data_IF_548512121951
#
_entry.id   IF_548512121951
#
_cell.length_a   1.000
_cell.length_b   1.000
_cell.length_c   1.000
_cell.angle_alpha   90.00
_cell.angle_beta   90.00
_cell.angle_gamma   90.00
#
_symmetry.space_group_name_H-M   'P 1'
#
loop_
_entity.id
_entity.type
_entity.pdbx_description
1 polymer ?
#
# COMPACT_ATOMS: atom_id res chain seq x y z
N UNK A 1 -15.52 -10.36 2.20
CA UNK A 1 -15.19 -9.02 1.68
C UNK A 1 -14.19 -9.09 0.88
N UNK A 2 -13.97 -8.51 -0.65
CA UNK A 2 -12.99 -8.38 -1.92
C UNK A 2 -11.73 -8.46 -1.39
N UNK A 3 -10.99 -9.13 -1.47
CA UNK A 3 -9.49 -9.13 -1.22
C UNK A 3 -9.01 -7.72 -2.22
N UNK A 4 -8.51 -6.50 -1.90
CA UNK A 4 -8.33 -5.32 -2.66
C UNK A 4 -7.15 -5.82 -3.44
N UNK A 5 -6.92 -5.55 -4.94
CA UNK A 5 -5.76 -6.36 -5.97
C UNK A 5 -4.44 -6.13 -5.41
N UNK A 6 -3.51 -6.27 -5.28
CA UNK A 6 -1.91 -5.93 -5.39
C UNK A 6 -1.61 -4.65 -6.25
N UNK A 7 -1.95 -4.54 -6.92
CA UNK A 7 -1.87 -3.13 -8.59
C UNK A 7 -2.45 -2.30 -8.37
N UNK A 8 -3.51 -1.85 -6.95
CA UNK A 8 -4.04 -0.95 -6.64
C UNK A 8 -3.51 0.06 -5.75
N UNK A 9 -2.68 1.14 -6.00
CA UNK A 9 -2.00 2.06 -5.46
C UNK A 9 -2.97 2.67 -4.53
N UNK A 10 -2.27 3.24 -3.33
CA UNK A 10 -2.60 3.76 -2.16
C UNK A 10 -1.76 5.60 -2.26
N UNK A 11 -2.68 6.93 -2.31
CA UNK A 11 -2.48 8.19 -2.47
C UNK A 11 -2.64 8.57 -0.91
N UNK A 12 -2.59 7.85 0.07
CA UNK A 12 -2.87 8.45 1.59
C UNK A 12 -1.52 8.39 2.12
N UNK A 13 -0.75 9.20 2.01
CA UNK A 13 -0.07 9.82 2.66
C UNK A 13 0.17 10.09 4.24
N UNK A 14 -0.79 9.73 4.64
CA UNK A 14 -0.93 9.92 6.08
C UNK A 14 -1.09 8.74 6.87
N UNK A 15 -1.16 7.56 6.47
CA UNK A 15 -1.02 6.57 6.69
C UNK A 15 0.69 6.16 7.54
N UNK A 16 0.65 5.51 8.70
CA UNK A 16 1.79 5.29 9.39
C UNK A 16 2.68 3.95 8.50
N UNK A 17 1.82 3.01 7.60
CA UNK A 17 2.28 2.16 7.44
C UNK A 17 2.54 2.38 5.73
N UNK A 18 2.24 3.77 5.11
CA UNK A 18 2.63 3.73 3.68
C UNK A 18 3.79 4.02 3.55
N UNK A 19 5.20 4.35 4.48
CA UNK A 19 6.25 4.00 3.94
C UNK A 19 7.09 2.84 3.77
N UNK A 20 6.22 1.71 4.64
CA UNK A 20 6.83 0.08 4.11
C UNK A 20 5.59 -0.45 3.31
N UNK A 21 4.68 0.52 2.78
CA UNK A 21 3.41 -0.61 1.74
C UNK A 21 3.59 -0.32 0.27
N UNK A 22 4.07 -2.16 -0.20
CA UNK A 22 3.73 -2.00 -1.67
C UNK A 22 2.85 -0.54 -2.66
N UNK A 23 1.35 -0.52 -1.72
CA UNK A 23 0.78 0.46 -2.75
C UNK A 23 0.89 1.83 -2.91
N UNK A 24 1.48 2.62 -1.52
CA UNK A 24 2.23 3.51 -1.82
C UNK A 24 3.45 3.63 -2.89
N UNK A 25 4.49 2.25 -2.87
CA UNK A 25 5.32 2.69 -4.13
C UNK A 25 4.70 2.71 -5.23
N UNK A 26 3.32 1.67 -5.86
CA UNK A 26 3.34 1.84 -7.44
C UNK A 26 2.70 2.91 -7.62
N UNK A 27 1.96 3.87 -6.30
CA UNK A 27 1.37 4.61 -6.28
C UNK A 27 2.43 6.10 -6.45
N UNK A 28 3.72 5.85 -6.14
CA UNK A 28 4.50 6.80 -5.83
C UNK A 28 5.53 6.57 -7.70
N UNK A 29 5.44 5.48 -8.05
CA UNK A 29 6.12 4.82 -8.99
C UNK A 29 5.45 5.44 -10.44
N UNK A 30 3.92 5.12 -10.25
CA UNK A 30 3.12 5.56 -11.28
C UNK A 30 2.81 3.99 -11.70
N UNK A 31 3.40 3.06 -11.35
CA UNK A 31 2.85 2.11 -11.73
C UNK A 31 1.48 0.95 -11.25
N UNK A 32 0.90 1.88 -10.77
CA UNK A 32 -0.74 1.24 -9.79
C UNK A 32 -1.41 1.38 -11.32
N UNK A 33 -1.87 0.44 -11.17
CA UNK A 33 -3.53 0.15 -12.36
C UNK A 33 -4.57 1.39 -11.94
N UNK A 34 -5.09 1.44 -10.47
CA UNK A 34 -5.75 2.64 -9.98
C UNK A 34 -5.34 3.03 -8.76
N UNK A 35 -5.67 4.21 -8.38
CA UNK A 35 -5.20 5.26 -6.90
C UNK A 35 -6.43 5.59 -6.52
N UNK A 36 -6.21 4.72 -5.16
CA UNK A 36 -7.24 4.47 -4.50
C UNK A 36 -7.00 4.96 -2.60
N UNK A 37 -7.63 6.03 -1.85
CA UNK A 37 -6.96 6.22 -0.37
C UNK A 37 -7.62 4.94 -0.02
N UNK A 38 -6.90 4.76 1.64
CA UNK A 38 -7.67 3.69 2.10
C UNK A 38 -7.31 4.37 3.94
N UNK A 39 -8.41 4.06 4.39
CA UNK A 39 -8.18 4.45 5.54
C UNK A 39 -7.34 4.51 6.65
N UNK A 40 -5.91 4.84 6.18
CA UNK A 40 -4.88 4.62 7.23
C UNK A 40 -4.71 6.33 7.95
N UNK A 41 -3.96 6.23 8.95
CA UNK A 41 -4.09 7.47 9.78
C UNK A 41 -2.39 7.32 9.94
N UNK A 42 -1.92 8.41 11.07
CA UNK A 42 -0.39 8.81 11.14
C UNK A 42 -0.78 7.70 12.38
N UNK A 43 -1.47 6.96 12.99
CA UNK A 43 -1.15 6.62 14.31
C UNK A 43 -1.04 4.84 13.97
N UNK A 44 -2.14 4.56 13.00
CA UNK A 44 -2.98 2.94 12.76
C UNK A 44 -2.99 2.70 11.15
N UNK A 45 -2.61 2.03 10.86
CA UNK A 45 -2.53 1.27 9.54
C UNK A 45 -3.66 1.20 8.98
N UNK A 46 -3.93 0.94 7.80
CA UNK A 46 -5.23 0.52 6.53
C UNK A 46 -6.20 -0.34 6.95
N UNK A 47 -5.30 -1.41 7.59
CA UNK A 47 -5.61 -2.87 7.17
C UNK A 47 -5.84 -3.22 5.77
N UNK A 48 -5.59 -2.81 4.95
CA UNK A 48 -4.98 -3.16 3.78
C UNK A 48 -3.56 -3.04 3.39
N UNK A 49 -2.83 -3.10 4.48
CA UNK A 49 -1.17 -3.45 4.24
C UNK A 49 -0.89 -4.55 3.24
N UNK A 50 -0.07 -3.73 1.90
CA UNK A 50 0.63 -4.95 1.68
C UNK A 50 2.07 -4.38 1.51
N UNK A 51 2.69 -5.41 2.62
CA UNK A 51 4.42 -5.24 2.29
C UNK A 51 5.09 -4.69 1.23
N UNK A 52 5.57 -4.29 1.20
CA UNK A 52 7.33 -3.91 0.10
C UNK A 52 7.03 -4.93 -0.51
N UNK A 53 7.57 -5.68 -1.58
CA UNK A 53 8.13 -6.59 -2.01
C UNK A 53 9.82 -6.24 -2.31
N UNK A 54 10.32 -6.56 -0.98
CA UNK A 54 11.80 -6.73 -1.18
C UNK A 54 11.82 -8.44 -1.64
N UNK A 55 12.86 -8.15 -3.21
CA UNK A 55 13.35 -9.02 -3.71
C UNK A 55 14.12 -10.38 -2.60
N UNK A 56 13.02 -11.18 -1.59
CA UNK A 56 13.65 -11.30 -0.87
C UNK A 56 12.33 -12.47 -0.07
N UNK A 57 11.57 -13.15 -1.14
CA UNK A 57 10.96 -14.42 -0.09
C UNK A 57 11.82 -15.33 0.59
N UNK A 58 12.00 -14.77 2.22
CA UNK A 58 13.01 -16.06 2.85
C UNK A 58 12.09 -16.23 3.68
N UNK A 59 11.57 -17.63 2.85
CA UNK A 59 11.12 -18.85 3.44
C UNK A 59 10.94 -19.02 4.92
#
# INVERSE_FOLDING_TARGET
>A
MAAVPEDIGCSNEQCVEAPNCQRTVIYENGTAREVKSFGGTAQKGCGKFLPKKEDGSKK
#
